data_IF_766555393951
#
_entry.id   IF_766555393951
#
_cell.length_a   1.000
_cell.length_b   1.000
_cell.length_c   1.000
_cell.angle_alpha   90.00
_cell.angle_beta   90.00
_cell.angle_gamma   90.00
#
_symmetry.space_group_name_H-M   'P 1'
#
loop_
_entity.id
_entity.type
_entity.pdbx_description
1 polymer ?
2 water ?
#
# COMPACT_ATOMS: atom_id res chain seq x y z
N UNK A 3 -8.70 12.48 9.01
CA UNK A 3 -9.56 13.58 9.46
C UNK A 3 -9.24 14.86 8.68
N UNK A 4 -8.49 15.82 9.32
CA UNK A 4 -8.04 17.08 8.72
C UNK A 4 -6.83 16.75 7.80
N UNK A 5 -7.12 16.01 6.72
CA UNK A 5 -6.21 15.54 5.66
C UNK A 5 -6.16 16.60 4.54
N UNK A 6 -4.94 16.99 4.06
CA UNK A 6 -4.82 18.09 3.06
C UNK A 6 -5.26 17.75 1.63
N UNK A 7 -6.53 17.38 1.47
CA UNK A 7 -7.13 17.03 0.20
C UNK A 7 -7.90 18.19 -0.41
N UNK A 8 -8.07 18.14 -1.74
CA UNK A 8 -8.86 19.11 -2.51
C UNK A 8 -10.31 18.97 -2.02
N UNK A 9 -11.03 20.09 -2.00
CA UNK A 9 -12.39 20.14 -1.50
C UNK A 9 -13.30 19.03 -2.05
N UNK A 10 -13.29 18.84 -3.37
CA UNK A 10 -14.12 17.85 -4.06
C UNK A 10 -13.75 16.43 -3.67
N UNK A 11 -12.45 16.13 -3.69
CA UNK A 11 -11.87 14.85 -3.31
C UNK A 11 -12.24 14.53 -1.85
N UNK A 12 -12.10 15.52 -0.95
CA UNK A 12 -12.45 15.41 0.46
C UNK A 12 -13.93 15.08 0.66
N UNK A 13 -14.82 15.69 -0.16
CA UNK A 13 -16.25 15.46 -0.10
C UNK A 13 -16.61 14.02 -0.49
N UNK A 14 -15.96 13.48 -1.55
CA UNK A 14 -16.17 12.13 -2.02
C UNK A 14 -15.65 11.15 -0.98
N UNK A 15 -14.45 11.41 -0.43
CA UNK A 15 -13.84 10.57 0.60
C UNK A 15 -14.78 10.50 1.81
N UNK A 16 -15.34 11.65 2.23
CA UNK A 16 -16.27 11.75 3.36
C UNK A 16 -17.49 10.86 3.13
N UNK A 17 -18.01 10.86 1.88
CA UNK A 17 -19.16 10.05 1.45
C UNK A 17 -18.78 8.56 1.42
N UNK A 18 -17.58 8.26 0.93
CA UNK A 18 -17.06 6.91 0.85
C UNK A 18 -16.93 6.33 2.27
N UNK A 19 -16.38 7.12 3.23
CA UNK A 19 -16.22 6.69 4.60
C UNK A 19 -17.57 6.38 5.24
N UNK A 20 -18.57 7.22 4.96
CA UNK A 20 -19.94 7.06 5.43
C UNK A 20 -20.61 5.80 4.91
N UNK A 21 -20.33 5.42 3.66
CA UNK A 21 -20.90 4.20 3.06
C UNK A 21 -20.27 2.96 3.70
N UNK A 22 -18.95 2.97 3.92
CA UNK A 22 -18.23 1.86 4.51
C UNK A 22 -18.69 1.63 5.95
N UNK A 23 -18.83 2.73 6.71
CA UNK A 23 -19.30 2.72 8.11
C UNK A 23 -20.71 2.10 8.20
N UNK A 24 -21.59 2.43 7.21
CA UNK A 24 -22.95 1.89 7.14
C UNK A 24 -22.94 0.47 6.55
N UNK A 25 -21.75 0.00 6.04
CA UNK A 25 -21.55 -1.30 5.43
C UNK A 25 -22.58 -1.50 4.30
N UNK A 26 -22.88 -0.39 3.57
CA UNK A 26 -23.88 -0.30 2.49
C UNK A 26 -23.35 0.58 1.34
N UNK A 27 -22.81 -0.05 0.28
CA UNK A 27 -22.24 0.62 -0.89
C UNK A 27 -23.23 0.87 -2.02
N UNK A 28 -24.52 1.07 -1.70
CA UNK A 28 -25.53 1.28 -2.75
C UNK A 28 -25.43 2.64 -3.48
N UNK A 29 -25.12 3.73 -2.76
CA UNK A 29 -24.97 5.05 -3.37
C UNK A 29 -23.65 5.31 -4.09
N UNK A 30 -22.73 4.30 -4.09
CA UNK A 30 -21.37 4.33 -4.65
C UNK A 30 -21.17 4.79 -6.10
N UNK A 31 -21.95 4.33 -7.11
CA UNK A 31 -21.67 4.75 -8.50
C UNK A 31 -21.68 6.24 -8.75
N UNK A 32 -22.39 6.98 -7.88
CA UNK A 32 -22.44 8.45 -7.91
C UNK A 32 -21.04 9.04 -7.68
N UNK A 33 -20.23 8.37 -6.83
CA UNK A 33 -18.86 8.80 -6.48
C UNK A 33 -17.82 8.43 -7.54
N UNK A 34 -18.19 7.51 -8.45
CA UNK A 34 -17.30 6.99 -9.49
C UNK A 34 -17.35 7.75 -10.79
N UNK A 35 -16.20 7.83 -11.48
CA UNK A 35 -16.11 8.43 -12.81
C UNK A 35 -16.74 7.35 -13.71
N UNK A 36 -17.50 7.68 -14.76
CA UNK A 36 -18.08 6.61 -15.60
C UNK A 36 -17.09 5.57 -16.07
N UNK A 37 -15.84 5.99 -16.35
CA UNK A 37 -14.78 5.14 -16.83
C UNK A 37 -13.78 4.77 -15.74
N UNK A 38 -14.23 4.80 -14.46
CA UNK A 38 -13.40 4.46 -13.30
C UNK A 38 -12.79 3.08 -13.45
N UNK A 39 -11.57 2.92 -12.95
CA UNK A 39 -10.78 1.70 -13.02
C UNK A 39 -10.53 1.11 -11.63
N UNK A 40 -10.67 -0.20 -11.51
CA UNK A 40 -10.38 -0.93 -10.28
C UNK A 40 -9.22 -1.87 -10.52
N UNK A 41 -8.15 -1.71 -9.73
CA UNK A 41 -6.93 -2.53 -9.79
C UNK A 41 -6.92 -3.49 -8.62
N UNK A 42 -7.27 -4.73 -8.93
CA UNK A 42 -7.40 -5.84 -7.99
C UNK A 42 -6.09 -6.24 -7.33
N UNK A 43 -6.09 -6.61 -6.04
CA UNK A 43 -4.84 -7.12 -5.43
C UNK A 43 -4.47 -8.50 -6.03
N UNK A 45 -5.30 -9.54 -9.59
CA UNK A 45 -5.04 -9.46 -11.02
C UNK A 45 -4.36 -8.18 -11.53
N UNK A 46 -3.61 -8.31 -12.64
CA UNK A 46 -2.95 -7.23 -13.38
C UNK A 46 -4.00 -6.46 -14.13
N UNK A 47 -4.80 -7.19 -14.96
CA UNK A 47 -5.85 -6.59 -15.80
C UNK A 47 -6.85 -5.81 -14.96
N UNK A 48 -6.93 -4.48 -15.15
CA UNK A 48 -7.88 -3.68 -14.34
C UNK A 48 -9.34 -3.92 -14.76
N UNK A 49 -10.27 -3.52 -13.90
CA UNK A 49 -11.70 -3.65 -14.17
C UNK A 49 -12.19 -2.29 -14.53
N UNK A 50 -12.54 -2.11 -15.80
CA UNK A 50 -12.92 -0.83 -16.35
C UNK A 50 -14.43 -0.56 -16.36
N UNK A 51 -14.80 0.65 -15.93
CA UNK A 51 -16.17 1.13 -15.92
C UNK A 51 -16.83 1.11 -14.57
N UNK A 52 -17.53 2.23 -14.23
CA UNK A 52 -18.26 2.42 -12.98
C UNK A 52 -19.17 1.24 -12.61
N UNK A 53 -19.96 0.63 -13.55
CA UNK A 53 -20.79 -0.53 -13.13
C UNK A 53 -19.99 -1.72 -12.57
N UNK A 54 -18.91 -2.12 -13.29
CA UNK A 54 -18.00 -3.21 -12.92
C UNK A 54 -17.31 -2.91 -11.59
N UNK A 55 -16.74 -1.69 -11.46
CA UNK A 55 -16.04 -1.17 -10.27
C UNK A 55 -16.95 -1.22 -9.02
N UNK A 56 -18.19 -0.73 -9.14
CA UNK A 56 -19.16 -0.69 -8.06
C UNK A 56 -19.46 -2.11 -7.56
N UNK A 58 -17.52 -4.93 -7.91
CA UNK A 58 -16.36 -5.55 -7.25
C UNK A 58 -16.18 -4.99 -5.86
N UNK A 59 -16.27 -3.67 -5.74
CA UNK A 59 -16.15 -3.04 -4.44
C UNK A 59 -17.21 -3.56 -3.47
N UNK A 60 -18.48 -3.78 -3.94
CA UNK A 60 -19.56 -4.30 -3.11
C UNK A 60 -19.25 -5.73 -2.68
N UNK A 61 -18.61 -6.51 -3.58
CA UNK A 61 -18.23 -7.91 -3.34
C UNK A 61 -17.14 -7.99 -2.29
N UNK A 62 -16.10 -7.18 -2.46
CA UNK A 62 -14.95 -7.03 -1.54
C UNK A 62 -15.46 -6.59 -0.14
N UNK A 63 -16.34 -5.56 -0.09
CA UNK A 63 -16.93 -5.08 1.17
C UNK A 63 -17.65 -6.23 1.93
N UNK A 64 -18.28 -7.17 1.23
CA UNK A 64 -18.96 -8.28 1.90
C UNK A 64 -18.00 -9.40 2.33
N UNK A 65 -16.85 -9.57 1.63
CA UNK A 65 -15.85 -10.59 1.96
C UNK A 65 -15.05 -10.28 3.26
N UNK A 66 -14.59 -9.02 3.40
CA UNK A 66 -13.84 -8.56 4.56
C UNK A 66 -14.67 -8.55 5.83
N UNK A 67 -14.17 -9.23 6.85
CA UNK A 67 -14.79 -9.33 8.17
C UNK A 67 -13.83 -8.59 9.12
N UNK A 68 -14.37 -7.91 10.15
CA UNK A 68 -13.60 -7.13 11.14
C UNK A 68 -12.73 -6.03 10.49
N UNK A 69 -13.30 -5.41 9.44
CA UNK A 69 -12.68 -4.33 8.65
C UNK A 69 -12.57 -3.09 9.50
N UNK A 70 -11.38 -2.50 9.52
CA UNK A 70 -11.10 -1.31 10.30
C UNK A 70 -10.06 -0.46 9.57
N UNK A 71 -10.29 0.84 9.48
CA UNK A 71 -9.36 1.77 8.87
C UNK A 71 -8.35 2.22 9.92
N UNK A 72 -7.13 2.48 9.50
CA UNK A 72 -6.08 2.93 10.39
C UNK A 72 -5.50 4.24 9.90
N UNK A 73 -4.27 4.25 9.34
CA UNK A 73 -3.65 5.47 8.82
C UNK A 73 -4.29 5.90 7.53
N UNK A 74 -4.39 7.21 7.34
CA UNK A 74 -4.90 7.85 6.13
C UNK A 74 -3.85 8.84 5.70
N UNK A 75 -3.36 8.64 4.46
CA UNK A 75 -2.28 9.44 3.89
C UNK A 75 -2.73 10.08 2.60
N UNK A 76 -2.34 11.35 2.39
CA UNK A 76 -2.72 12.13 1.22
C UNK A 76 -1.50 12.52 0.42
N UNK A 77 -1.63 12.53 -0.92
CA UNK A 77 -0.54 12.97 -1.82
C UNK A 77 -0.50 14.53 -1.75
N UNK A 78 0.63 15.15 -2.11
CA UNK A 78 0.78 16.62 -2.07
C UNK A 78 -0.19 17.38 -2.99
N UNK A 79 -0.71 16.74 -4.04
CA UNK A 79 -1.65 17.40 -4.95
C UNK A 79 -3.10 17.39 -4.42
N UNK A 80 -3.34 16.72 -3.29
CA UNK A 80 -4.66 16.57 -2.67
C UNK A 80 -5.69 15.83 -3.52
N UNK A 81 -5.22 14.98 -4.46
CA UNK A 81 -6.08 14.19 -5.36
C UNK A 81 -5.93 12.67 -5.18
N UNK A 82 -4.96 12.23 -4.36
CA UNK A 82 -4.78 10.80 -4.06
C UNK A 82 -4.70 10.58 -2.55
N UNK A 83 -5.30 9.49 -2.11
CA UNK A 83 -5.40 9.07 -0.73
C UNK A 83 -5.08 7.58 -0.60
N UNK A 84 -4.45 7.22 0.50
CA UNK A 84 -4.18 5.82 0.87
C UNK A 84 -4.87 5.61 2.22
N UNK A 85 -5.81 4.66 2.26
CA UNK A 85 -6.55 4.30 3.46
C UNK A 85 -6.07 2.93 3.88
N UNK A 86 -5.21 2.88 4.92
CA UNK A 86 -4.66 1.66 5.49
C UNK A 86 -5.77 0.96 6.27
N UNK A 87 -5.89 -0.35 6.10
CA UNK A 87 -6.89 -1.13 6.85
C UNK A 87 -6.37 -2.48 7.34
N UNK A 88 -7.07 -3.01 8.35
CA UNK A 88 -6.92 -4.36 8.88
C UNK A 88 -8.28 -5.03 8.61
N UNK A 89 -8.28 -6.33 8.40
CA UNK A 89 -9.47 -7.14 8.13
C UNK A 89 -9.13 -8.61 8.29
N UNK A 90 -10.11 -9.48 8.02
CA UNK A 90 -9.90 -10.92 8.01
C UNK A 90 -10.80 -11.57 6.99
N UNK A 91 -10.30 -12.65 6.36
CA UNK A 91 -11.08 -13.44 5.40
C UNK A 91 -11.04 -14.84 6.00
N UNK A 92 -12.11 -15.16 6.73
CA UNK A 92 -12.25 -16.41 7.45
C UNK A 92 -11.27 -16.45 8.60
N UNK A 93 -10.31 -17.37 8.53
CA UNK A 93 -9.25 -17.63 9.51
C UNK A 93 -8.09 -16.64 9.32
N UNK A 94 -7.98 -16.07 8.11
CA UNK A 94 -6.86 -15.21 7.76
C UNK A 94 -6.98 -13.76 8.11
N UNK A 95 -6.11 -13.31 9.01
CA UNK A 95 -6.02 -11.90 9.41
C UNK A 95 -5.12 -11.23 8.36
N UNK A 96 -5.63 -10.17 7.75
CA UNK A 96 -4.86 -9.49 6.75
C UNK A 96 -4.68 -8.00 7.06
N UNK A 97 -3.90 -7.36 6.21
CA UNK A 97 -3.55 -5.97 6.23
C UNK A 97 -3.66 -5.48 4.79
N UNK A 98 -4.14 -4.26 4.61
CA UNK A 98 -4.31 -3.74 3.25
C UNK A 98 -4.39 -2.25 3.11
N UNK A 99 -4.46 -1.79 1.84
CA UNK A 99 -4.61 -0.39 1.48
C UNK A 99 -5.64 -0.18 0.37
N UNK A 100 -6.42 0.90 0.48
CA UNK A 100 -7.30 1.38 -0.57
C UNK A 100 -6.55 2.60 -1.05
N UNK A 102 -6.87 5.41 -3.57
CA UNK A 102 -7.85 6.09 -4.41
C UNK A 102 -7.34 7.39 -4.97
N UNK A 103 -7.43 7.53 -6.31
CA UNK A 103 -7.13 8.73 -7.09
C UNK A 103 -8.48 9.34 -7.55
N UNK A 104 -8.66 10.64 -7.27
CA UNK A 104 -9.83 11.45 -7.63
C UNK A 104 -9.44 12.42 -8.75
N UNK A 105 -10.39 12.81 -9.60
CA UNK A 105 -10.12 13.82 -10.61
C UNK A 105 -10.38 15.21 -10.00
N UNK A 106 -10.23 16.30 -10.82
CA UNK A 106 -10.44 17.69 -10.40
C UNK A 106 -11.84 17.92 -9.85
N UNK A 107 -12.81 17.18 -10.39
CA UNK A 107 -14.23 17.29 -10.03
C UNK A 107 -14.60 16.41 -8.81
N UNK A 108 -13.61 15.69 -8.26
CA UNK A 108 -13.80 14.82 -7.09
C UNK A 108 -14.28 13.41 -7.36
N UNK A 109 -14.38 13.03 -8.64
CA UNK A 109 -14.82 11.68 -9.02
C UNK A 109 -13.70 10.67 -8.83
N UNK A 110 -14.02 9.46 -8.34
CA UNK A 110 -13.05 8.38 -8.19
C UNK A 110 -12.73 7.91 -9.62
N UNK A 111 -11.47 8.03 -10.05
CA UNK A 111 -10.98 7.64 -11.38
C UNK A 111 -10.17 6.29 -11.34
N UNK A 112 -9.41 6.03 -10.22
CA UNK A 112 -8.60 4.83 -10.02
C UNK A 112 -8.70 4.34 -8.56
N UNK A 113 -9.04 3.06 -8.39
CA UNK A 113 -9.17 2.46 -7.05
C UNK A 113 -8.32 1.22 -7.07
N UNK A 114 -7.17 1.28 -6.39
CA UNK A 114 -6.20 0.20 -6.34
C UNK A 114 -6.10 -0.37 -4.92
N UNK A 115 -6.27 -1.69 -4.81
CA UNK A 115 -6.21 -2.38 -3.53
C UNK A 115 -4.99 -3.31 -3.49
N UNK A 117 -3.12 -6.16 -0.57
CA UNK A 117 -3.32 -6.94 0.65
C UNK A 117 -2.02 -7.69 0.95
N UNK A 118 -1.74 -7.87 2.23
CA UNK A 118 -0.62 -8.64 2.77
C UNK A 118 -1.07 -9.37 4.04
N UNK A 119 -0.49 -10.55 4.41
CA UNK A 119 0.55 -11.32 3.74
C UNK A 119 -0.01 -12.21 2.62
N UNK A 121 -0.87 -15.39 2.54
CA UNK A 121 -1.99 -16.16 3.11
C UNK A 121 -3.32 -15.41 3.10
N UNK A 122 -3.27 -14.11 3.45
CA UNK A 122 -4.44 -13.24 3.46
C UNK A 122 -4.95 -12.99 2.07
N UNK A 123 -4.03 -12.71 1.11
CA UNK A 123 -4.33 -12.48 -0.30
C UNK A 123 -4.99 -13.72 -0.90
N UNK A 124 -4.41 -14.90 -0.64
CA UNK A 124 -4.94 -16.19 -1.10
C UNK A 124 -6.41 -16.38 -0.66
N UNK A 125 -6.70 -16.16 0.64
CA UNK A 125 -8.02 -16.27 1.23
C UNK A 125 -9.00 -15.29 0.56
N UNK A 126 -8.59 -14.01 0.41
CA UNK A 126 -9.39 -12.98 -0.26
C UNK A 126 -9.78 -13.39 -1.69
N UNK A 127 -8.78 -13.78 -2.49
CA UNK A 127 -8.96 -14.23 -3.86
C UNK A 127 -9.90 -15.41 -3.99
N UNK A 128 -9.76 -16.41 -3.10
CA UNK A 128 -10.60 -17.62 -3.00
C UNK A 128 -12.06 -17.24 -2.84
N UNK A 129 -12.34 -16.36 -1.87
CA UNK A 129 -13.68 -15.89 -1.53
C UNK A 129 -14.31 -14.98 -2.59
N UNK A 131 -13.76 -15.12 -5.83
CA UNK A 131 -14.11 -16.04 -6.91
C UNK A 131 -15.33 -16.90 -6.59
N UNK A 132 -15.43 -17.36 -5.32
CA UNK A 132 -16.54 -18.14 -4.78
C UNK A 132 -17.81 -17.26 -4.90
N UNK A 133 -17.70 -15.98 -4.49
CA UNK A 133 -18.79 -15.01 -4.57
C UNK A 133 -19.05 -14.54 -6.01
N UNK A 134 -18.04 -14.63 -6.91
CA UNK A 134 -18.19 -14.25 -8.33
C UNK A 134 -18.89 -15.34 -9.15
N UNK A 135 -20.08 -15.77 -8.64
CA UNK A 135 -20.97 -16.75 -9.25
C UNK A 135 -22.12 -15.99 -9.93
N UNK A 136 -22.78 -15.08 -9.16
CA UNK A 136 -23.90 -14.26 -9.63
C UNK A 136 -23.97 -12.95 -8.84
N UNK B 4 8.10 17.60 -2.19
CA UNK B 4 7.90 17.94 -0.79
C UNK B 4 6.46 17.70 -0.33
N UNK B 5 6.36 16.97 0.76
CA UNK B 5 5.13 16.53 1.42
C UNK B 5 5.03 17.22 2.81
N UNK B 6 3.84 17.29 3.42
CA UNK B 6 3.73 17.86 4.78
C UNK B 6 4.24 16.92 5.90
N UNK B 7 5.54 16.58 5.86
CA UNK B 7 6.19 15.69 6.80
C UNK B 7 6.95 16.44 7.84
N UNK B 8 7.19 15.81 9.01
CA UNK B 8 8.01 16.35 10.08
C UNK B 8 9.44 16.49 9.51
N UNK B 9 10.13 17.54 9.92
CA UNK B 9 11.47 17.85 9.43
C UNK B 9 12.42 16.65 9.43
N UNK B 10 12.47 15.93 10.56
CA UNK B 10 13.37 14.80 10.73
C UNK B 10 13.00 13.63 9.83
N UNK B 11 11.69 13.30 9.77
CA UNK B 11 11.10 12.28 8.91
C UNK B 11 11.44 12.59 7.45
N UNK B 12 11.22 13.86 7.02
CA UNK B 12 11.53 14.36 5.69
C UNK B 12 13.03 14.16 5.35
N UNK B 13 13.93 14.43 6.31
CA UNK B 13 15.38 14.30 6.12
C UNK B 13 15.79 12.83 5.90
N UNK B 14 15.20 11.89 6.67
CA UNK B 14 15.45 10.45 6.55
C UNK B 14 14.92 9.97 5.20
N UNK B 15 13.70 10.41 4.83
CA UNK B 15 13.09 10.06 3.55
C UNK B 15 13.98 10.49 2.40
N UNK B 16 14.50 11.73 2.48
CA UNK B 16 15.42 12.31 1.48
C UNK B 16 16.66 11.43 1.31
N UNK B 17 17.23 10.94 2.45
CA UNK B 17 18.39 10.06 2.49
C UNK B 17 18.03 8.69 1.93
N UNK B 18 16.84 8.18 2.28
CA UNK B 18 16.35 6.89 1.82
C UNK B 18 16.21 6.92 0.30
N UNK B 19 15.62 8.01 -0.24
CA UNK B 19 15.44 8.18 -1.68
C UNK B 19 16.78 8.16 -2.41
N UNK B 20 17.78 8.86 -1.84
CA UNK B 20 19.14 8.91 -2.35
C UNK B 20 19.84 7.56 -2.37
N UNK B 21 19.61 6.76 -1.32
CA UNK B 21 20.15 5.41 -1.21
C UNK B 21 19.59 4.48 -2.30
N UNK B 22 18.24 4.54 -2.53
CA UNK B 22 17.50 3.73 -3.52
C UNK B 22 17.90 4.10 -4.95
N UNK B 23 18.02 5.43 -5.23
CA UNK B 23 18.47 5.98 -6.51
C UNK B 23 19.88 5.44 -6.86
N UNK B 24 20.75 5.33 -5.84
CA UNK B 24 22.10 4.79 -6.03
C UNK B 24 22.10 3.27 -6.04
N UNK B 25 20.95 2.65 -5.72
CA UNK B 25 20.76 1.20 -5.62
C UNK B 25 21.85 0.60 -4.68
N UNK B 26 22.16 1.35 -3.60
CA UNK B 26 23.19 1.05 -2.60
C UNK B 26 22.69 1.41 -1.18
N UNK B 27 22.16 0.41 -0.44
CA UNK B 27 21.65 0.63 0.91
C UNK B 27 22.70 0.32 2.01
N UNK B 28 23.98 0.71 1.78
CA UNK B 28 25.02 0.47 2.77
C UNK B 28 24.87 1.37 4.01
N UNK B 29 24.34 2.59 3.80
CA UNK B 29 24.11 3.57 4.86
C UNK B 29 22.80 3.40 5.61
N UNK B 30 22.01 2.38 5.23
CA UNK B 30 20.70 2.10 5.80
C UNK B 30 20.66 1.88 7.33
N UNK B 31 21.58 1.15 8.00
CA UNK B 31 21.44 1.00 9.47
C UNK B 31 21.36 2.32 10.28
N UNK B 32 21.89 3.43 9.71
CA UNK B 32 21.90 4.77 10.30
C UNK B 32 20.48 5.35 10.37
N UNK B 33 19.65 5.07 9.35
CA UNK B 33 18.28 5.57 9.22
C UNK B 33 17.28 4.77 10.05
N UNK B 34 17.67 3.57 10.51
CA UNK B 34 16.80 2.67 11.26
C UNK B 34 16.87 2.83 12.77
N UNK B 35 15.72 2.61 13.44
CA UNK B 35 15.65 2.61 14.90
C UNK B 35 16.27 1.27 15.29
N UNK B 36 17.07 1.15 16.38
CA UNK B 36 17.65 -0.15 16.72
C UNK B 36 16.64 -1.30 16.75
N UNK B 37 15.41 -1.01 17.18
CA UNK B 37 14.33 -1.99 17.30
C UNK B 37 13.34 -1.90 16.16
N UNK B 38 13.76 -1.37 15.00
CA UNK B 38 12.92 -1.22 13.81
C UNK B 38 12.32 -2.57 13.39
N UNK B 39 11.08 -2.52 12.89
CA UNK B 39 10.31 -3.68 12.47
C UNK B 39 10.03 -3.66 10.95
N UNK B 40 10.19 -4.83 10.31
CA UNK B 40 9.90 -4.99 8.88
C UNK B 40 8.73 -5.95 8.73
N UNK B 41 7.66 -5.49 8.07
CA UNK B 41 6.46 -6.27 7.79
C UNK B 41 6.44 -6.67 6.33
N UNK B 42 6.81 -7.93 6.08
CA UNK B 42 6.94 -8.54 4.76
C UNK B 42 5.62 -8.63 3.99
N UNK B 43 5.63 -8.42 2.65
CA UNK B 43 4.39 -8.65 1.89
C UNK B 43 4.04 -10.15 1.85
N UNK B 45 4.91 -12.61 4.62
CA UNK B 45 4.71 -13.16 5.97
C UNK B 45 4.01 -12.26 6.96
N UNK B 46 3.29 -12.93 7.89
CA UNK B 46 2.51 -12.42 9.00
C UNK B 46 3.47 -11.88 10.07
N UNK B 47 4.45 -12.72 10.50
CA UNK B 47 5.43 -12.44 11.53
C UNK B 47 6.41 -11.36 11.09
N UNK B 48 6.50 -10.23 11.84
CA UNK B 48 7.47 -9.18 11.47
C UNK B 48 8.91 -9.55 11.74
N UNK B 49 9.86 -8.82 11.12
CA UNK B 49 11.30 -9.05 11.30
C UNK B 49 11.75 -7.92 12.20
N UNK B 50 12.12 -8.27 13.43
CA UNK B 50 12.50 -7.31 14.46
C UNK B 50 13.99 -7.06 14.57
N UNK B 51 14.35 -5.77 14.66
CA UNK B 51 15.72 -5.32 14.85
C UNK B 51 16.38 -4.77 13.59
N UNK B 52 17.06 -3.62 13.74
CA UNK B 52 17.79 -2.92 12.66
C UNK B 52 18.70 -3.84 11.86
N UNK B 53 19.51 -4.77 12.46
CA UNK B 53 20.35 -5.65 11.62
C UNK B 53 19.55 -6.50 10.61
N UNK B 54 18.48 -7.17 11.10
CA UNK B 54 17.57 -8.03 10.31
C UNK B 54 16.88 -7.21 9.20
N UNK B 55 16.29 -6.06 9.61
CA UNK B 55 15.58 -5.11 8.74
C UNK B 55 16.48 -4.61 7.59
N UNK B 56 17.72 -4.20 7.92
CA UNK B 56 18.69 -3.69 6.95
C UNK B 56 19.01 -4.75 5.90
N UNK B 58 17.13 -7.50 5.03
CA UNK B 58 16.01 -7.83 4.14
C UNK B 58 15.83 -6.72 3.11
N UNK B 59 15.92 -5.44 3.56
CA UNK B 59 15.78 -4.28 2.66
C UNK B 59 16.88 -4.21 1.62
N UNK B 60 18.08 -4.75 1.93
CA UNK B 60 19.18 -4.83 0.97
C UNK B 60 18.93 -5.95 -0.03
N UNK B 61 18.35 -7.06 0.44
CA UNK B 61 18.03 -8.22 -0.36
C UNK B 61 16.93 -7.91 -1.37
N UNK B 62 15.83 -7.27 -0.89
CA UNK B 62 14.69 -6.86 -1.70
C UNK B 62 15.16 -5.94 -2.85
N UNK B 63 16.25 -5.19 -2.59
CA UNK B 63 16.91 -4.28 -3.54
C UNK B 63 17.59 -5.04 -4.67
N UNK B 64 18.06 -6.27 -4.42
CA UNK B 64 18.75 -7.08 -5.43
C UNK B 64 17.77 -7.88 -6.30
N UNK B 65 16.50 -7.90 -5.89
CA UNK B 65 15.46 -8.66 -6.57
C UNK B 65 14.67 -7.78 -7.55
N UNK B 66 14.15 -6.63 -7.06
CA UNK B 66 13.35 -5.70 -7.88
C UNK B 66 14.11 -5.20 -9.07
N UNK B 67 13.54 -5.41 -10.28
CA UNK B 67 14.07 -4.90 -11.56
C UNK B 67 13.16 -3.75 -11.99
N UNK B 68 13.71 -2.78 -12.74
CA UNK B 68 12.99 -1.60 -13.28
C UNK B 68 12.15 -0.89 -12.20
N UNK B 69 12.73 -0.79 -10.96
CA UNK B 69 12.12 -0.18 -9.80
C UNK B 69 11.98 1.32 -10.03
N UNK B 70 10.77 1.84 -9.80
CA UNK B 70 10.47 3.25 -10.00
C UNK B 70 9.44 3.70 -8.98
N UNK B 71 9.65 4.84 -8.37
CA UNK B 71 8.70 5.43 -7.41
C UNK B 71 7.70 6.28 -8.17
N UNK B 72 6.46 6.32 -7.70
CA UNK B 72 5.40 7.09 -8.33
C UNK B 72 4.80 8.07 -7.33
N UNK B 73 3.57 7.85 -6.84
CA UNK B 73 2.94 8.71 -5.85
C UNK B 73 3.57 8.57 -4.48
N UNK B 74 3.62 9.68 -3.76
CA UNK B 74 4.12 9.76 -2.39
C UNK B 74 3.05 10.47 -1.59
N UNK B 75 2.59 9.79 -0.55
CA UNK B 75 1.51 10.26 0.29
C UNK B 75 1.96 10.30 1.75
N UNK B 76 1.55 11.34 2.47
CA UNK B 76 1.88 11.54 3.87
C UNK B 76 0.64 11.48 4.76
N UNK B 77 0.79 10.93 5.98
CA UNK B 77 -0.29 10.94 6.96
C UNK B 77 -0.38 12.37 7.58
N UNK B 78 -1.53 12.75 8.17
CA UNK B 78 -1.68 14.11 8.76
C UNK B 78 -0.72 14.44 9.93
N UNK B 79 -0.18 13.41 10.60
CA UNK B 79 0.77 13.63 11.69
C UNK B 79 2.23 13.84 11.21
N UNK B 80 2.45 13.77 9.89
CA UNK B 80 3.76 13.95 9.25
C UNK B 80 4.83 12.97 9.68
N UNK B 81 4.39 11.81 10.18
CA UNK B 81 5.21 10.71 10.72
C UNK B 81 5.16 9.44 9.89
N UNK B 82 4.19 9.36 8.97
CA UNK B 82 4.05 8.21 8.09
C UNK B 82 3.96 8.63 6.63
N UNK B 83 4.61 7.83 5.79
CA UNK B 83 4.67 8.02 4.35
C UNK B 83 4.35 6.71 3.62
N UNK B 84 3.72 6.83 2.46
CA UNK B 84 3.49 5.72 1.55
C UNK B 84 4.17 6.10 0.24
N UNK B 85 5.13 5.25 -0.18
CA UNK B 85 5.87 5.43 -1.43
C UNK B 85 5.41 4.35 -2.39
N UNK B 86 4.58 4.74 -3.36
CA UNK B 86 4.03 3.86 -4.40
C UNK B 86 5.14 3.57 -5.40
N UNK B 87 5.29 2.29 -5.80
CA UNK B 87 6.28 1.91 -6.79
C UNK B 87 5.78 0.90 -7.81
N UNK B 88 6.49 0.83 -8.94
CA UNK B 88 6.35 -0.17 -9.99
C UNK B 88 7.70 -0.85 -10.03
N UNK B 89 7.72 -2.13 -10.41
CA UNK B 89 8.93 -2.97 -10.50
C UNK B 89 8.59 -4.21 -11.32
N UNK B 90 9.60 -5.06 -11.58
CA UNK B 90 9.41 -6.34 -12.25
C UNK B 90 10.33 -7.41 -11.67
N UNK B 91 9.88 -8.66 -11.66
CA UNK B 91 10.65 -9.79 -11.18
C UNK B 91 10.57 -10.79 -12.34
N UNK B 92 11.58 -10.74 -13.20
CA UNK B 92 11.62 -11.51 -14.44
C UNK B 92 10.55 -10.99 -15.38
N UNK B 93 9.59 -11.86 -15.71
CA UNK B 93 8.44 -11.57 -16.57
C UNK B 93 7.31 -10.88 -15.80
N UNK B 94 7.34 -11.01 -14.45
CA UNK B 94 6.31 -10.50 -13.58
C UNK B 94 6.37 -9.04 -13.28
N UNK B 95 5.44 -8.34 -13.92
CA UNK B 95 5.24 -6.92 -13.78
C UNK B 95 4.56 -6.70 -12.42
N UNK B 96 5.08 -5.82 -11.57
CA UNK B 96 4.40 -5.65 -10.29
C UNK B 96 4.21 -4.20 -9.85
N UNK B 97 3.39 -4.05 -8.83
CA UNK B 97 3.02 -2.78 -8.24
C UNK B 97 3.12 -2.94 -6.73
N UNK B 98 3.59 -1.90 -6.06
CA UNK B 98 3.77 -1.99 -4.62
C UNK B 98 3.82 -0.69 -3.86
N UNK B 99 3.89 -0.80 -2.51
CA UNK B 99 4.03 0.32 -1.60
C UNK B 99 5.06 0.07 -0.50
N UNK B 100 5.82 1.10 -0.15
CA UNK B 100 6.71 1.10 1.02
C UNK B 100 5.93 2.01 1.97
N UNK B 102 6.22 3.56 5.39
CA UNK B 102 7.21 3.88 6.40
C UNK B 102 6.65 4.79 7.51
N UNK B 103 6.85 4.36 8.78
CA UNK B 103 6.55 5.13 9.99
C UNK B 103 7.90 5.52 10.66
N UNK B 104 8.03 6.82 11.02
CA UNK B 104 9.22 7.37 11.65
C UNK B 104 8.93 7.81 13.10
N UNK B 105 9.98 7.95 13.93
CA UNK B 105 9.78 8.48 15.29
C UNK B 105 10.05 10.00 15.31
N UNK B 106 9.99 10.66 16.49
CA UNK B 106 10.21 12.09 16.67
C UNK B 106 11.59 12.51 16.16
N UNK B 107 12.58 11.61 16.30
CA UNK B 107 13.97 11.85 15.91
C UNK B 107 14.24 11.55 14.43
N UNK B 108 13.21 11.12 13.70
CA UNK B 108 13.27 10.80 12.27
C UNK B 108 13.75 9.38 11.94
N UNK B 109 13.91 8.51 12.95
CA UNK B 109 14.36 7.13 12.74
C UNK B 109 13.21 6.29 12.22
N UNK B 110 13.51 5.36 11.27
CA UNK B 110 12.52 4.42 10.73
C UNK B 110 12.21 3.42 11.83
N UNK B 111 10.93 3.28 12.23
CA UNK B 111 10.47 2.35 13.27
C UNK B 111 9.66 1.18 12.70
N UNK B 112 8.90 1.41 11.64
CA UNK B 112 8.09 0.39 11.00
C UNK B 112 8.18 0.55 9.46
N UNK B 113 8.53 -0.54 8.77
CA UNK B 113 8.63 -0.55 7.33
C UNK B 113 7.80 -1.72 6.85
N UNK B 114 6.64 -1.40 6.26
CA UNK B 114 5.66 -2.36 5.77
C UNK B 114 5.57 -2.30 4.26
N UNK B 115 5.76 -3.46 3.60
CA UNK B 115 5.69 -3.55 2.13
C UNK B 115 4.47 -4.38 1.72
N UNK B 117 2.64 -5.80 -2.14
CA UNK B 117 2.85 -5.99 -3.57
C UNK B 117 1.57 -6.57 -4.15
N UNK B 118 1.27 -6.21 -5.41
CA UNK B 118 0.15 -6.74 -6.22
C UNK B 118 0.62 -6.86 -7.69
N UNK B 119 0.08 -7.79 -8.52
CA UNK B 119 -0.96 -8.81 -8.21
C UNK B 119 -0.36 -10.05 -7.57
N UNK B 121 0.57 -12.96 -8.80
CA UNK B 121 1.69 -13.42 -9.64
C UNK B 121 3.00 -12.70 -9.34
N UNK B 122 2.92 -11.39 -9.12
CA UNK B 122 4.06 -10.55 -8.79
C UNK B 122 4.60 -10.88 -7.41
N UNK B 123 3.68 -11.02 -6.42
CA UNK B 123 4.01 -11.38 -5.04
C UNK B 123 4.68 -12.75 -4.99
N UNK B 124 4.12 -13.74 -5.71
CA UNK B 124 4.67 -15.10 -5.81
C UNK B 124 6.14 -15.06 -6.30
N UNK B 125 6.40 -14.32 -7.42
CA UNK B 125 7.71 -14.14 -8.03
C UNK B 125 8.67 -13.49 -7.02
N UNK B 126 8.25 -12.39 -6.34
CA UNK B 126 9.04 -11.72 -5.31
C UNK B 126 9.48 -12.67 -4.20
N UNK B 127 8.51 -13.33 -3.55
CA UNK B 127 8.78 -14.32 -2.50
C UNK B 127 9.76 -15.41 -2.93
N UNK B 128 9.55 -16.00 -4.13
CA UNK B 128 10.40 -17.04 -4.71
C UNK B 128 11.86 -16.57 -4.77
N UNK B 129 12.08 -15.38 -5.34
CA UNK B 129 13.39 -14.77 -5.55
C UNK B 129 14.07 -14.34 -4.27
N UNK B 131 13.74 -15.76 -1.31
CA UNK B 131 14.20 -17.02 -0.72
C UNK B 131 15.41 -17.61 -1.40
N UNK B 132 15.41 -17.53 -2.74
CA UNK B 132 16.50 -17.99 -3.62
C UNK B 132 17.76 -17.17 -3.29
N UNK B 133 17.63 -15.81 -3.10
CA UNK B 133 18.77 -14.92 -2.76
C UNK B 133 19.29 -15.22 -1.38
N UNK B 134 18.39 -15.34 -0.39
CA UNK B 134 18.85 -15.63 0.96
C UNK B 134 19.61 -16.96 1.01
N UNK B 135 19.14 -17.95 0.22
CA UNK B 135 19.77 -19.28 0.07
C UNK B 135 21.15 -19.14 -0.60
N UNK B 136 21.26 -18.23 -1.60
CA UNK B 136 22.49 -17.93 -2.33
C UNK B 136 23.53 -17.33 -1.39
N UNK B 137 23.14 -16.36 -0.55
CA UNK B 137 24.03 -15.70 0.42
C UNK B 137 24.55 -16.64 1.47
N UNK B 138 23.69 -17.58 1.95
CA UNK B 138 24.05 -18.59 2.94
C UNK B 138 24.96 -19.69 2.42
N UNK B 139 24.96 -19.94 1.09
CA UNK B 139 25.79 -20.97 0.46
C UNK B 139 27.27 -20.52 0.31
N UNK B 140 27.69 -19.49 1.12
CA UNK B 140 29.02 -18.84 1.17
C UNK B 140 30.25 -19.76 1.05
#
# INVERSE_FOLDING_TARGET
GXTSLPLEANAAATLAEWHGLIARRDLSGLPRLLHPDAVFRSPXAHKPYAGAPVVSXILNTVLTVFEDFAYHRQLASADGRSVVLEFSARVGERELKGIDXIRFDDDGRIVDFEVXVRPXSGLQALGEEXGRRLASYLAASKA
GXTSLPLEANAAATLAEWHGLIARRDLSGLPRLLHPDAVFRSPXAHKPYAGAPVVSXILNTVLTVFEDFAYHRQLASADGRSVVLEFSARVGERELKGIDXIRFDDDGRIVDFEVXVRPXSGLQALGEEXGRRLASYLAASKA
#
